data_IF_160557270241
#
_entry.id   IF_160557270241
#
_cell.length_a   1.000
_cell.length_b   1.000
_cell.length_c   1.000
_cell.angle_alpha   90.00
_cell.angle_beta   90.00
_cell.angle_gamma   90.00
#
_symmetry.space_group_name_H-M   'P 1'
#
loop_
_entity.id
_entity.type
_entity.pdbx_description
1 polymer ?
#
# COMPACT_ATOMS: atom_id res chain seq x y z
N UNK A 1 -13.35 29.28 -10.55
CA UNK A 1 -12.82 28.66 -9.90
C UNK A 1 -12.80 27.31 -9.24
N UNK A 2 -12.38 26.23 -9.64
CA UNK A 2 -10.93 26.10 -9.44
C UNK A 2 -10.35 25.36 -10.15
N UNK A 3 -8.81 26.26 -11.24
CA UNK A 3 -8.49 24.72 -12.39
C UNK A 3 -6.93 25.30 -12.31
N UNK A 4 -6.24 25.31 -11.01
CA UNK A 4 -4.82 25.43 -11.76
C UNK A 4 -3.90 24.08 -10.65
N UNK A 5 -4.86 23.10 -9.83
CA UNK A 5 -4.14 22.41 -9.67
C UNK A 5 -4.00 21.10 -9.86
N UNK A 6 -5.20 20.76 -10.76
CA UNK A 6 -5.26 19.27 -11.66
C UNK A 6 -4.82 19.35 -13.13
N UNK A 7 -4.38 17.81 -12.92
CA UNK A 7 -3.50 17.19 -13.91
C UNK A 7 -4.11 17.55 -15.30
N UNK A 8 -4.07 18.41 -16.39
CA UNK A 8 -4.89 18.75 -17.16
C UNK A 8 -4.78 17.86 -18.39
N UNK A 9 -2.95 17.21 -18.61
CA UNK A 9 -2.61 16.12 -20.00
C UNK A 9 -1.84 15.63 -18.93
N UNK A 10 -2.07 13.77 -19.56
CA UNK A 10 -1.09 12.76 -18.82
C UNK A 10 -0.04 12.43 -19.68
N UNK A 11 1.47 12.51 -19.06
CA UNK A 11 2.15 12.22 -19.94
C UNK A 11 3.22 13.50 -20.11
N UNK A 12 2.59 14.71 -20.00
CA UNK A 12 3.43 15.71 -19.42
C UNK A 12 4.63 16.17 -18.67
N UNK A 13 5.65 16.50 -19.26
CA UNK A 13 6.81 16.45 -18.26
C UNK A 13 6.90 17.66 -17.65
N UNK A 14 6.85 17.47 -15.63
CA UNK A 14 6.70 18.37 -14.94
C UNK A 14 8.36 18.24 -13.98
N UNK A 15 8.80 19.34 -13.59
CA UNK A 15 10.09 18.78 -13.13
C UNK A 15 9.81 19.05 -11.25
N UNK A 16 10.26 18.27 -10.84
CA UNK A 16 10.42 17.55 -9.59
C UNK A 16 9.77 18.60 -8.27
N UNK A 17 10.21 19.73 -8.49
CA UNK A 17 9.59 20.70 -7.65
C UNK A 17 8.01 21.47 -7.74
N UNK A 18 7.84 21.30 -8.86
CA UNK A 18 6.23 21.21 -9.57
C UNK A 18 5.27 20.03 -9.07
N UNK A 19 6.15 18.93 -8.66
CA UNK A 19 5.46 17.77 -8.32
C UNK A 19 4.79 17.48 -7.46
N UNK A 20 5.83 18.28 -5.93
CA UNK A 20 5.61 17.97 -5.12
C UNK A 20 4.62 19.45 -4.57
N UNK A 21 4.25 20.40 -5.50
CA UNK A 21 3.34 21.30 -4.97
C UNK A 21 1.96 20.56 -5.30
N UNK A 22 2.29 19.68 -6.39
CA UNK A 22 0.82 19.36 -6.57
C UNK A 22 -0.52 18.40 -5.74
N UNK A 23 -1.39 18.82 -5.74
CA UNK A 23 -2.43 17.58 -4.30
C UNK A 23 -2.44 16.19 -5.05
N UNK A 24 -2.78 16.49 -6.50
CA UNK A 24 -2.54 14.96 -7.18
C UNK A 24 -1.33 13.96 -6.54
N UNK A 25 -0.31 14.29 -6.83
CA UNK A 25 0.94 14.14 -5.84
C UNK A 25 1.13 13.37 -4.77
N UNK A 26 0.50 14.50 -3.64
CA UNK A 26 0.54 13.82 -2.09
C UNK A 26 -1.04 13.21 -1.83
N UNK A 27 -1.82 13.11 -2.56
CA UNK A 27 -3.30 12.04 -2.20
C UNK A 27 -2.36 10.62 -2.92
N UNK A 28 -1.69 10.68 -4.23
CA UNK A 28 -0.92 9.58 -4.89
C UNK A 28 0.36 9.14 -3.72
N UNK A 29 0.97 9.98 -3.33
CA UNK A 29 1.97 9.58 -1.86
C UNK A 29 1.20 9.14 -0.59
N UNK A 30 0.25 9.45 -0.46
CA UNK A 30 -0.32 9.24 0.89
C UNK A 30 -1.25 7.67 0.39
N UNK A 31 -1.58 7.51 -0.54
CA UNK A 31 -2.47 6.21 -1.11
C UNK A 31 -1.38 5.06 -1.22
N UNK A 32 0.03 5.19 -1.40
CA UNK A 32 1.33 4.55 -1.53
C UNK A 32 1.77 4.10 -0.11
N UNK A 33 2.11 5.02 0.62
CA UNK A 33 2.29 5.48 2.10
C UNK A 33 1.33 4.91 3.17
N UNK A 34 -0.01 4.43 2.75
CA UNK A 34 -0.71 3.87 3.26
C UNK A 34 -1.40 2.33 3.41
N UNK A 35 -0.77 2.10 2.07
CA UNK A 35 -0.96 0.60 0.93
C UNK A 35 0.01 0.33 1.39
N UNK A 36 1.14 0.38 0.11
CA UNK A 36 2.22 -0.48 0.11
C UNK A 36 3.05 -0.51 0.94
N UNK A 37 3.83 0.84 1.65
CA UNK A 37 4.52 0.87 2.83
C UNK A 37 3.89 0.21 4.23
N UNK A 38 2.88 0.19 4.30
CA UNK A 38 2.27 -0.77 5.37
C UNK A 38 2.55 -2.20 4.92
N UNK A 39 2.38 -2.55 4.04
CA UNK A 39 2.25 -4.27 3.19
C UNK A 39 4.01 -4.42 3.38
N UNK A 40 4.20 -3.77 3.48
CA UNK A 40 6.00 -4.07 4.02
C UNK A 40 6.58 -3.82 5.10
N UNK A 41 5.70 -3.44 6.28
CA UNK A 41 6.05 -3.43 7.14
C UNK A 41 5.64 -4.42 7.92
N UNK A 42 4.56 -4.87 7.16
CA UNK A 42 3.84 -6.26 7.96
C UNK A 42 4.54 -7.08 7.84
N UNK A 43 5.47 -7.53 6.59
CA UNK A 43 6.25 -8.52 5.92
C UNK A 43 7.16 -8.16 6.63
N UNK A 44 7.99 -7.32 6.96
CA UNK A 44 9.05 -6.75 7.92
C UNK A 44 9.23 -7.78 9.48
N UNK A 45 7.82 -7.38 9.85
CA UNK A 45 7.46 -8.06 11.07
C UNK A 45 6.86 -9.65 11.54
N UNK A 46 6.60 -10.34 10.77
CA UNK A 46 5.88 -11.47 10.07
C UNK A 46 6.26 -12.58 11.23
N UNK A 47 7.27 -12.38 11.26
CA UNK A 47 7.95 -13.67 12.38
C UNK A 47 7.25 -13.33 13.76
N UNK A 48 7.70 -12.02 14.05
CA UNK A 48 7.55 -11.61 15.56
C UNK A 48 5.86 -11.67 15.14
N UNK A 49 5.14 -11.07 14.20
CA UNK A 49 3.38 -11.34 14.51
C UNK A 49 3.44 -12.81 14.32
N UNK A 50 3.59 -14.03 14.04
CA UNK A 50 3.75 -14.84 14.17
C UNK A 50 4.21 -15.75 14.94
N UNK A 51 5.08 -15.47 16.27
CA UNK A 51 5.52 -15.83 17.01
C UNK A 51 4.51 -15.08 18.35
N UNK A 52 3.99 -14.08 18.33
CA UNK A 52 3.15 -13.98 19.27
C UNK A 52 1.74 -14.44 19.38
N UNK A 53 1.44 -15.03 18.09
CA UNK A 53 -0.03 -15.91 17.49
C UNK A 53 0.27 -17.22 18.15
N UNK A 54 1.45 -17.72 18.60
CA UNK A 54 2.24 -19.23 18.98
C UNK A 54 2.39 -20.28 17.60
N UNK A 55 2.49 -18.84 16.25
CA UNK A 55 2.39 -19.61 14.43
C UNK A 55 4.12 -19.94 14.47
N UNK A 56 4.89 -19.75 15.51
CA UNK A 56 6.18 -19.52 15.27
C UNK A 56 6.70 -20.10 13.71
N UNK A 57 6.28 -21.80 14.07
CA UNK A 57 6.16 -22.52 13.00
C UNK A 57 5.78 -22.37 11.59
N UNK A 58 4.82 -21.78 11.59
CA UNK A 58 4.51 -21.92 10.44
C UNK A 58 4.78 -19.92 9.86
N UNK A 59 6.02 -19.75 9.98
CA UNK A 59 7.05 -17.89 9.56
C UNK A 59 7.04 -18.76 8.21
N UNK A 60 7.90 -19.50 8.20
CA UNK A 60 8.59 -19.90 6.39
C UNK A 60 7.65 -19.61 5.27
N UNK A 61 5.94 -20.52 6.12
CA UNK A 61 5.17 -20.48 5.47
C UNK A 61 4.68 -19.51 4.64
N UNK A 62 4.39 -18.76 5.97
CA UNK A 62 3.51 -17.24 5.54
C UNK A 62 4.56 -16.22 5.20
N UNK A 63 5.84 -16.21 5.32
CA UNK A 63 6.67 -15.40 4.49
C UNK A 63 7.06 -15.87 2.42
N UNK A 64 6.09 -17.24 2.62
CA UNK A 64 6.60 -17.74 1.19
C UNK A 64 4.91 -17.42 0.79
N UNK A 65 3.79 -17.10 1.48
CA UNK A 65 2.70 -16.96 1.05
C UNK A 65 2.32 -15.29 0.53
N UNK A 66 3.28 -14.90 1.30
CA UNK A 66 4.06 -13.27 1.21
C UNK A 66 3.85 -13.08 0.12
N UNK A 67 5.00 -13.54 -0.19
CA UNK A 67 5.78 -13.33 -1.15
C UNK A 67 5.45 -13.94 -3.05
N UNK A 68 4.58 -15.16 -2.55
CA UNK A 68 3.73 -15.71 -3.53
C UNK A 68 3.10 -14.57 -4.40
N UNK A 69 1.53 -14.26 -3.40
CA UNK A 69 0.67 -13.41 -3.47
C UNK A 69 1.37 -12.22 -3.72
N UNK A 70 2.49 -11.36 -3.47
CA UNK A 70 3.10 -10.43 -3.90
C UNK A 70 3.56 -10.41 -5.65
N UNK A 71 3.76 -11.74 -5.59
CA UNK A 71 3.82 -11.69 -7.30
C UNK A 71 3.06 -11.98 -8.18
N UNK A 72 2.10 -12.54 -8.02
CA UNK A 72 0.56 -12.36 -8.24
C UNK A 72 0.14 -10.86 -9.00
N UNK A 73 0.15 -10.45 -7.21
CA UNK A 73 -0.34 -8.68 -6.99
C UNK A 73 0.60 -7.67 -8.64
N UNK A 74 1.85 -8.16 -8.39
CA UNK A 74 2.85 -7.59 -9.03
C UNK A 74 2.47 -7.75 -11.04
N UNK A 75 1.89 -9.14 -11.22
CA UNK A 75 1.43 -9.27 -12.53
C UNK A 75 0.18 -9.02 -12.88
N UNK A 76 -0.65 -8.98 -11.69
CA UNK A 76 -1.81 -8.56 -11.95
C UNK A 76 -2.04 -6.53 -12.76
N UNK A 77 -0.81 -6.31 -12.08
CA UNK A 77 -0.73 -4.48 -12.03
C UNK A 77 -0.40 -4.22 -13.45
N UNK A 78 0.19 -5.12 -14.67
CA UNK A 78 0.07 -5.10 -15.59
C UNK A 78 -1.21 -5.47 -16.54
N UNK A 79 -1.86 -5.87 -15.91
CA UNK A 79 -3.52 -6.41 -16.97
C UNK A 79 -4.06 -5.16 -17.54
N UNK A 80 -3.87 -3.89 -16.80
CA UNK A 80 -4.16 -2.72 -17.24
C UNK A 80 -4.19 -2.40 -18.97
N UNK A 81 -2.50 -2.62 -18.97
CA UNK A 81 -2.18 -2.44 -20.46
C UNK A 81 -2.85 -3.64 -21.69
N UNK A 82 -3.09 -5.09 -20.80
CA UNK A 82 -3.36 -5.94 -21.68
C UNK A 82 -5.14 -5.85 -22.41
N UNK A 83 -5.93 -5.14 -20.82
CA UNK A 83 -7.06 -5.22 -21.54
C UNK A 83 -7.62 -3.78 -22.12
N UNK A 84 -6.84 -2.85 -22.03
CA UNK A 84 -7.09 -1.69 -22.95
C UNK A 84 -7.33 -1.30 -24.02
N UNK A 85 -7.46 -2.15 -25.05
CA UNK A 85 -8.26 -2.80 -26.03
C UNK A 85 -9.50 -2.83 -25.94
N UNK A 86 -10.02 -3.14 -24.70
CA UNK A 86 -11.68 -3.54 -24.65
C UNK A 86 -12.53 -2.35 -23.67
N UNK A 87 -11.57 -2.26 -22.61
CA UNK A 87 -12.06 -1.77 -21.40
C UNK A 87 -10.56 -0.37 -20.85
N UNK A 88 -11.02 0.50 -21.46
CA UNK A 88 -10.37 1.83 -20.48
C UNK A 88 -10.68 2.56 -19.57
N UNK A 89 -9.60 1.95 -18.63
CA UNK A 89 -9.87 2.51 -17.47
C UNK A 89 -8.70 3.09 -16.63
N UNK A 90 -9.02 4.22 -16.00
CA UNK A 90 -7.51 4.68 -15.57
C UNK A 90 -6.94 3.58 -14.57
N UNK A 91 -5.39 4.43 -14.85
CA UNK A 91 -4.58 3.50 -13.76
C UNK A 91 -4.55 3.66 -12.64
N UNK A 92 -5.18 4.92 -11.98
CA UNK A 92 -5.65 5.31 -10.67
C UNK A 92 -6.83 4.64 -10.24
N UNK A 93 -7.61 4.48 -10.70
CA UNK A 93 -8.67 3.59 -10.68
C UNK A 93 -8.33 1.83 -10.42
N UNK A 94 -7.61 1.38 -11.24
CA UNK A 94 -6.66 0.11 -10.92
C UNK A 94 -5.97 0.12 -9.47
N UNK A 95 -5.39 1.35 -9.25
CA UNK A 95 -4.55 1.60 -7.92
C UNK A 95 -5.53 1.28 -6.71
N UNK A 96 -6.67 1.82 -6.70
CA UNK A 96 -7.83 1.90 -6.13
C UNK A 96 -8.02 0.82 -5.72
N UNK A 97 -8.96 0.05 -6.69
CA UNK A 97 -8.70 -1.81 -6.74
C UNK A 97 -7.88 -2.36 -5.99
N UNK A 98 -6.53 -2.01 -6.46
CA UNK A 98 -5.32 -2.85 -5.62
C UNK A 98 -5.24 -2.53 -4.63
N UNK A 99 -5.72 -1.19 -3.52
CA UNK A 99 -5.82 -0.95 -2.30
C UNK A 99 -6.78 -1.79 -1.33
N UNK A 100 -7.84 -2.18 -1.88
CA UNK A 100 -9.23 -2.79 -1.46
C UNK A 100 -8.66 -3.96 -0.66
N UNK A 101 -7.48 -5.04 -0.82
CA UNK A 101 -7.63 -6.26 0.29
C UNK A 101 -6.96 -6.06 1.16
N UNK A 102 -6.07 -4.68 1.76
CA UNK A 102 -5.31 -3.95 2.66
C UNK A 102 -5.77 -4.37 4.24
N UNK A 103 -7.13 -3.38 3.98
CA UNK A 103 -7.84 -2.87 4.81
C UNK A 103 -9.18 -4.10 5.36
N UNK A 104 -9.47 -4.84 4.46
CA UNK A 104 -10.05 -6.07 4.62
C UNK A 104 -8.88 -7.54 5.69
N UNK A 105 -7.87 -6.98 4.71
CA UNK A 105 -7.04 -8.29 5.61
C UNK A 105 -6.57 -7.98 6.99
N UNK A 106 -6.26 -6.18 7.44
CA UNK A 106 -6.41 -5.76 8.91
C UNK A 106 -7.38 -5.85 9.91
N UNK A 107 -8.74 -6.03 9.39
CA UNK A 107 -9.89 -5.96 9.86
C UNK A 107 -9.95 -7.24 10.79
N UNK A 108 -9.42 -7.98 9.39
CA UNK A 108 -10.00 -9.60 9.45
C UNK A 108 -9.13 -9.85 10.41
N UNK A 109 -7.84 -9.52 10.72
CA UNK A 109 -6.86 -9.64 11.42
C UNK A 109 -7.31 -9.02 12.81
N UNK A 110 -7.58 -8.22 12.79
CA UNK A 110 -8.37 -7.35 14.44
C UNK A 110 -9.79 -8.16 14.85
N UNK A 111 -10.42 -8.71 13.73
CA UNK A 111 -11.52 -9.39 14.10
C UNK A 111 -11.27 -10.98 14.46
N UNK A 112 -10.05 -12.00 14.11
CA UNK A 112 -10.24 -13.06 13.93
C UNK A 112 -8.70 -13.56 14.66
N UNK A 113 -8.07 -13.67 15.41
CA UNK A 113 -6.70 -13.96 16.09
C UNK A 113 -6.41 -15.68 15.63
N UNK A 114 -7.24 -15.94 14.80
CA UNK A 114 -6.39 -17.02 14.55
C UNK A 114 -5.77 -17.63 13.54
N UNK A 115 -4.70 -18.72 13.32
CA UNK A 115 -3.96 -18.26 12.25
C UNK A 115 -4.09 -18.41 11.01
N UNK A 116 -5.94 -19.31 10.50
CA UNK A 116 -5.95 -19.35 9.36
C UNK A 116 -6.52 -17.31 8.80
N UNK A 117 -6.75 -16.86 9.85
CA UNK A 117 -6.97 -15.87 9.60
C UNK A 117 -5.32 -14.84 9.41
N UNK A 118 -4.78 -15.25 10.32
CA UNK A 118 -3.19 -15.03 9.24
C UNK A 118 -2.68 -15.32 8.09
N UNK A 119 -2.86 -16.15 7.67
CA UNK A 119 -2.96 -16.78 6.16
C UNK A 119 -3.24 -15.93 5.32
N UNK A 120 -4.61 -16.07 5.96
CA UNK A 120 -5.36 -15.24 4.77
C UNK A 120 -4.96 -13.98 4.50
N UNK A 121 -5.10 -13.41 5.26
CA UNK A 121 -4.71 -11.81 5.59
C UNK A 121 -3.24 -11.63 5.16
N UNK A 122 -2.07 -12.33 5.24
CA UNK A 122 -0.76 -12.30 4.88
C UNK A 122 -1.08 -12.27 3.20
N UNK A 123 -1.72 -13.42 2.74
CA UNK A 123 -2.10 -13.54 1.24
C UNK A 123 -2.57 -12.23 0.64
N UNK A 124 -3.66 -11.48 1.74
CA UNK A 124 -4.63 -10.15 0.79
C UNK A 124 -3.45 -9.02 0.66
N UNK A 125 -2.50 -9.21 2.07
CA UNK A 125 -1.65 -7.97 2.09
C UNK A 125 -0.46 -7.63 1.04
N UNK A 126 -0.05 -9.07 0.66
CA UNK A 126 1.39 -9.19 -0.41
C UNK A 126 0.44 -9.01 -1.41
N UNK A 127 -1.16 -9.53 -1.68
CA UNK A 127 -1.62 -9.58 -3.07
C UNK A 127 -1.09 -7.76 -3.17
N UNK A 128 -2.04 -6.98 -2.61
CA UNK A 128 -1.89 -5.68 -2.53
C UNK A 128 -0.65 -4.75 -2.81
N UNK A 129 0.21 -5.11 -1.45
CA UNK A 129 1.57 -4.80 -1.78
C UNK A 129 1.88 -5.10 -2.77
N UNK A 130 2.55 -5.88 -3.40
CA UNK A 130 2.98 -6.08 -5.00
C UNK A 130 2.57 -5.44 -5.96
N UNK A 131 0.91 -5.30 -6.04
CA UNK A 131 0.15 -4.59 -6.93
C UNK A 131 0.57 -3.21 -7.16
N UNK A 132 0.70 -2.64 -5.63
CA UNK A 132 1.25 -1.09 -5.65
C UNK A 132 2.56 -1.01 -6.09
N UNK A 133 3.35 -1.61 -5.66
CA UNK A 133 4.65 -1.59 -5.81
C UNK A 133 5.18 -1.25 -7.22
N UNK A 134 4.42 -2.67 -8.28
CA UNK A 134 4.41 -2.74 -9.47
C UNK A 134 3.55 -1.44 -10.00
N UNK A 135 2.63 -1.65 -10.24
CA UNK A 135 1.40 -0.32 -10.44
C UNK A 135 2.35 1.11 -9.98
N UNK A 136 2.71 1.06 -9.55
CA UNK A 136 3.47 2.88 -8.85
C UNK A 136 4.59 3.52 -9.71
N UNK A 137 5.43 2.39 -10.71
CA UNK A 137 6.43 2.76 -11.38
C UNK A 137 5.62 3.53 -12.24
N UNK A 138 4.65 2.32 -13.12
CA UNK A 138 3.49 2.63 -14.24
C UNK A 138 2.85 4.42 -14.07
N UNK A 139 2.53 4.55 -12.74
CA UNK A 139 1.79 5.68 -12.58
C UNK A 139 2.53 6.67 -12.07
N UNK A 140 3.53 6.90 -12.01
CA UNK A 140 4.30 8.23 -11.91
C UNK A 140 5.21 8.04 -13.65
N UNK A 141 5.30 7.24 -14.14
CA UNK A 141 5.12 7.71 -15.16
C UNK A 141 4.41 8.54 -15.99
N UNK A 142 2.87 7.72 -15.83
CA UNK A 142 1.69 8.13 -16.71
C UNK A 142 1.58 9.72 -15.79
N UNK A 143 1.37 10.11 -14.99
CA UNK A 143 1.23 11.22 -14.45
C UNK A 143 2.19 12.36 -14.58
N UNK A 144 3.57 12.19 -14.35
CA UNK A 144 4.68 13.09 -14.19
C UNK A 144 5.16 13.10 -15.56
N UNK A 145 5.44 12.21 -16.35
CA UNK A 145 6.31 12.23 -17.84
C UNK A 145 7.12 11.51 -17.38
N UNK A 146 8.08 10.59 -18.52
CA UNK A 146 8.42 9.08 -18.60
C UNK A 146 10.59 9.74 -18.68
N UNK A 147 10.67 10.95 -18.66
CA UNK A 147 11.74 11.47 -18.45
C UNK A 147 12.46 12.23 -17.21
N UNK A 148 11.74 12.39 -16.35
CA UNK A 148 12.00 12.41 -15.35
C UNK A 148 11.66 11.11 -14.02
N UNK A 149 11.51 10.21 -14.79
CA UNK A 149 10.51 8.69 -13.95
C UNK A 149 11.52 8.31 -13.01
N UNK A 150 12.82 8.36 -12.69
CA UNK A 150 13.92 7.99 -11.51
C UNK A 150 14.14 8.74 -10.57
N UNK A 151 13.74 10.21 -10.81
CA UNK A 151 13.38 11.18 -9.83
C UNK A 151 12.48 11.05 -8.76
N UNK A 152 11.15 11.15 -10.01
CA UNK A 152 9.87 10.97 -9.06
C UNK A 152 9.54 10.21 -8.28
N UNK A 153 10.05 8.55 -9.35
CA UNK A 153 9.67 7.74 -8.25
C UNK A 153 10.49 7.56 -6.82
N UNK A 154 11.67 8.26 -7.03
CA UNK A 154 12.79 8.24 -5.84
C UNK A 154 12.14 9.29 -5.18
N UNK A 155 11.32 10.33 -5.09
CA UNK A 155 10.93 10.99 -4.22
C UNK A 155 9.81 10.44 -3.58
N UNK A 156 8.85 9.61 -4.75
CA UNK A 156 7.78 8.40 -4.18
C UNK A 156 7.84 7.65 -3.22
N UNK A 157 9.34 6.80 -3.04
CA UNK A 157 9.42 5.82 -2.48
C UNK A 157 10.21 6.21 -1.00
N UNK A 158 10.62 7.33 -1.00
CA UNK A 158 10.79 8.04 0.08
C UNK A 158 10.08 7.43 1.38
N UNK A 159 8.72 7.39 0.89
CA UNK A 159 7.71 6.66 1.69
C UNK A 159 8.46 5.42 2.56
N UNK A 160 9.01 4.64 1.98
CA UNK A 160 9.38 3.58 2.61
C UNK A 160 10.37 3.72 3.74
N UNK A 161 11.15 4.58 3.50
CA UNK A 161 12.12 4.77 4.98
C UNK A 161 11.30 5.41 6.00
N UNK A 162 10.54 6.37 5.74
CA UNK A 162 9.34 7.16 6.22
C UNK A 162 8.72 6.45 7.15
N UNK A 163 7.80 5.33 6.58
CA UNK A 163 6.89 4.68 6.29
C UNK A 163 7.50 2.99 7.59
N UNK A 164 8.70 2.91 6.91
CA UNK A 164 9.24 1.85 8.34
C UNK A 164 9.71 2.31 9.62
N UNK A 165 9.97 3.56 9.24
CA UNK A 165 9.95 4.32 11.26
C UNK A 165 9.34 4.33 11.41
N UNK A 166 7.37 5.13 11.27
CA UNK A 166 7.07 5.53 11.96
C UNK A 166 5.67 4.18 12.22
N UNK A 167 5.78 3.90 11.27
CA UNK A 167 4.84 2.16 11.17
C UNK A 167 5.57 1.06 12.24
N UNK A 168 6.89 1.27 12.21
CA UNK A 168 7.97 0.10 12.84
C UNK A 168 8.14 0.35 14.27
N UNK A 169 8.28 1.59 14.40
CA UNK A 169 8.20 1.97 15.64
C UNK A 169 6.50 2.04 16.47
N UNK A 170 5.75 2.53 16.02
CA UNK A 170 4.53 1.84 16.33
C UNK A 170 4.12 0.58 16.46
N UNK A 171 4.54 -0.40 15.88
CA UNK A 171 4.23 -1.16 16.37
C UNK A 171 5.24 -2.00 17.30
N UNK A 172 6.57 -1.66 17.33
CA UNK A 172 7.16 -1.75 18.71
C UNK A 172 6.70 -1.29 20.07
N UNK A 173 6.47 -0.34 19.97
CA UNK A 173 5.53 0.24 21.12
C UNK A 173 4.56 -0.09 21.75
N UNK A 174 4.17 -0.63 20.85
CA UNK A 174 2.99 -1.38 20.76
C UNK A 174 2.64 -2.79 21.47
N UNK A 175 3.70 -3.54 20.78
CA UNK A 175 4.19 -4.73 21.64
C UNK A 175 4.99 -5.05 22.43
N UNK A 176 5.66 -4.06 22.85
CA UNK A 176 6.87 -3.56 24.37
C UNK A 176 5.79 -3.03 25.56
N UNK A 177 4.86 -2.45 25.35
CA UNK A 177 3.22 -2.23 26.24
C UNK A 177 2.92 -3.14 26.60
N UNK A 178 2.56 -4.09 26.10
CA UNK A 178 1.59 -5.45 26.30
C UNK A 178 2.51 -6.52 26.59
N UNK A 179 4.43 -6.35 26.23
CA UNK A 179 5.08 -7.20 27.89
C UNK A 179 4.91 -6.60 28.89
N UNK A 180 5.15 -5.58 29.25
CA UNK A 180 5.30 -5.16 30.17
C UNK A 180 3.81 -5.41 31.45
N UNK A 181 2.43 -5.62 30.71
CA UNK A 181 1.05 -5.58 30.90
C UNK A 181 1.40 -6.98 31.06
N UNK A 182 1.77 -8.27 30.82
CA UNK A 182 1.58 -9.54 31.60
C UNK A 182 2.50 -10.00 32.10
N UNK A 183 3.31 -9.45 32.48
CA UNK A 183 4.33 -10.25 33.60
C UNK A 183 5.43 -9.42 34.49
N UNK A 184 5.34 -9.10 35.73
CA UNK A 184 6.09 -8.78 36.34
C UNK A 184 7.51 -9.29 36.32
N UNK A 185 7.97 -9.67 35.79
CA UNK A 185 9.66 -10.86 35.52
C UNK A 185 10.04 -10.14 34.18
N UNK A 186 11.48 -9.64 35.33
CA UNK A 186 12.44 -8.98 34.68
C UNK A 186 13.47 -10.05 33.96
N UNK A 187 13.55 -10.74 32.83
CA UNK A 187 13.80 -11.19 31.76
C UNK A 187 14.46 -10.33 30.57
N UNK A 188 15.38 -10.56 29.97
CA UNK A 188 16.11 -9.61 28.81
C UNK A 188 15.86 -10.13 27.73
N UNK A 189 14.37 -11.28 27.46
CA UNK A 189 14.12 -11.60 26.01
C UNK A 189 12.15 -12.24 26.68
N UNK A 190 11.43 -11.43 27.02
CA UNK A 190 10.46 -11.14 27.47
C UNK A 190 9.18 -11.03 25.69
N UNK A 191 9.11 -12.13 25.52
CA UNK A 191 8.35 -12.13 24.27
C UNK A 191 6.77 -11.87 24.58
N UNK A 192 6.17 -10.88 23.91
CA UNK A 192 4.92 -10.58 23.89
C UNK A 192 3.89 -11.65 23.32
N UNK A 193 3.24 -12.61 24.20
CA UNK A 193 2.67 -13.29 23.00
C UNK A 193 0.76 -13.46 23.75
N UNK A 194 0.51 -13.48 22.79
CA UNK A 194 -1.38 -13.60 22.77
C UNK A 194 -1.67 -12.63 21.75
N UNK A 195 -3.06 -12.30 21.15
CA UNK A 195 -3.72 -11.25 20.25
C UNK A 195 -3.42 -10.26 20.24
N UNK A 196 -3.31 -9.82 21.61
CA UNK A 196 -3.26 -8.27 22.18
C UNK A 196 -2.07 -7.14 21.76
N UNK A 197 -0.80 -8.62 21.25
CA UNK A 197 1.09 -7.91 21.03
C UNK A 197 0.50 -7.06 20.04
N UNK A 198 -0.42 -7.25 18.81
CA UNK A 198 -0.83 -6.59 17.49
C UNK A 198 -2.08 -6.09 17.63
N UNK A 199 -2.79 -6.44 18.19
CA UNK A 199 -4.29 -6.35 18.22
C UNK A 199 -3.97 -4.63 17.80
N UNK A 200 -3.77 -3.65 18.41
CA UNK A 200 -3.61 -2.47 18.20
C UNK A 200 -2.89 -1.70 17.02
N UNK A 201 -1.98 -2.79 16.88
CA UNK A 201 -0.99 -2.25 15.22
C UNK A 201 -1.76 -2.21 14.39
N UNK A 202 -2.59 -3.70 14.00
CA UNK A 202 -3.83 -3.68 13.14
C UNK A 202 -4.87 -2.94 13.12
N UNK A 203 -5.21 -2.60 14.18
CA UNK A 203 -5.99 -1.71 14.62
C UNK A 203 -5.76 -0.44 13.68
N UNK A 204 -4.56 0.07 14.01
CA UNK A 204 -4.27 1.39 13.19
C UNK A 204 -3.68 1.43 12.01
N UNK A 205 -2.81 0.54 11.24
CA UNK A 205 -2.86 -0.40 9.87
C UNK A 205 -4.21 -0.28 9.35
N UNK A 206 -5.24 -0.94 10.02
CA UNK A 206 -6.82 -0.71 9.11
C UNK A 206 -7.10 0.30 9.03
N UNK A 207 -7.31 1.13 10.23
CA UNK A 207 -7.51 2.91 10.09
C UNK A 207 -6.78 3.30 8.50
N UNK A 208 -5.51 3.39 9.00
CA UNK A 208 -4.89 3.85 7.59
C UNK A 208 -4.94 3.29 5.87
N UNK A 209 -4.70 2.06 6.16
CA UNK A 209 -5.35 1.30 4.85
C UNK A 209 -6.44 1.95 4.47
N UNK A 210 -7.58 2.15 4.91
CA UNK A 210 -8.89 2.80 4.55
C UNK A 210 -8.40 4.27 4.38
N UNK A 211 -8.27 4.98 4.88
CA UNK A 211 -7.30 6.39 4.38
C UNK A 211 -6.14 6.40 3.13
N UNK A 212 -5.48 5.44 3.24
CA UNK A 212 -5.18 5.28 1.48
C UNK A 212 -6.02 5.02 0.79
N UNK A 213 -6.83 4.11 0.98
CA UNK A 213 -7.98 4.00 -0.42
C UNK A 213 -8.74 4.91 -0.48
N UNK A 214 -9.68 5.89 0.38
CA UNK A 214 -9.77 7.16 0.50
C UNK A 214 -9.17 7.93 -0.22
N UNK A 215 -7.94 8.32 -0.67
CA UNK A 215 -7.27 8.96 -0.75
C UNK A 215 -6.50 8.61 -2.31
N UNK A 216 -6.98 6.83 -2.49
CA UNK A 216 -6.80 6.59 -4.09
C UNK A 216 -8.43 6.55 -4.94
N UNK A 217 -9.24 6.89 -3.96
CA UNK A 217 -10.41 7.18 -4.90
C UNK A 217 -10.12 8.57 -5.10
N UNK A 218 -9.83 9.31 -4.23
CA UNK A 218 -10.16 10.41 -4.18
C UNK A 218 -8.97 11.18 -5.70
N UNK A 219 -8.20 11.06 -5.87
CA UNK A 219 -7.00 10.53 -6.98
C UNK A 219 -7.50 10.23 -8.25
N UNK A 220 -8.33 9.18 -7.99
CA UNK A 220 -9.15 8.69 -9.32
C UNK A 220 -10.31 9.60 -9.84
N UNK A 221 -10.86 10.29 -8.86
CA UNK A 221 -12.21 10.96 -8.72
C UNK A 221 -11.62 12.43 -9.71
N UNK A 222 -10.65 12.69 -9.21
CA UNK A 222 -9.40 14.15 -9.70
C UNK A 222 -8.86 13.93 -11.33
N UNK A 223 -8.52 12.72 -11.59
CA UNK A 223 -7.54 12.63 -12.56
C UNK A 223 -8.20 11.93 -13.48
N UNK A 224 -9.65 11.19 -13.69
CA UNK A 224 -10.79 10.91 -14.30
C UNK A 224 -11.11 11.86 -15.66
N UNK A 225 -11.13 12.83 -15.34
CA UNK A 225 -11.15 14.13 -17.05
C UNK A 225 -10.39 14.09 -17.85
N UNK A 226 -9.15 14.16 -16.91
CA UNK A 226 -7.41 14.14 -17.52
C UNK A 226 -7.51 12.33 -18.56
N UNK A 227 -7.83 11.36 -17.49
CA UNK A 227 -8.05 10.21 -18.64
C UNK A 227 -8.94 9.96 -19.63
N UNK A 228 -10.28 10.31 -19.39
CA UNK A 228 -11.15 10.51 -20.36
C UNK A 228 -11.12 11.40 -21.96
N UNK A 229 -10.57 12.75 -21.61
CA UNK A 229 -10.00 13.77 -22.41
C UNK A 229 -8.70 12.51 -23.05
N UNK A 230 -8.08 11.95 -22.81
CA UNK A 230 -6.49 11.63 -23.58
C UNK A 230 -7.14 10.45 -24.10
N UNK A 231 -8.39 9.33 -23.29
CA UNK A 231 -8.77 8.89 -24.74
C UNK A 231 -9.96 8.83 -25.94
N UNK A 232 -10.95 10.68 -25.28
CA UNK A 232 -10.96 10.83 -26.85
C UNK A 232 -10.74 11.17 -27.81
N UNK A 233 -9.13 11.92 -27.27
CA UNK A 233 -7.82 12.64 -28.34
C UNK A 233 -7.39 11.05 -28.73
N UNK A 234 -7.32 9.89 -28.16
CA UNK A 234 -6.57 8.32 -28.89
C UNK A 234 -7.85 8.11 -29.65
N UNK A 235 -9.45 8.28 -29.55
CA UNK A 235 -10.16 7.87 -30.69
C UNK A 235 -10.22 8.74 -31.77
N UNK A 236 -9.78 10.04 -31.79
CA UNK A 236 -10.32 10.96 -32.93
C UNK A 236 -8.94 10.89 -33.94
N UNK A 237 -7.78 10.51 -33.45
CA UNK A 237 -6.57 10.27 -34.03
C UNK A 237 -6.79 8.49 -34.57
N UNK A 238 -7.53 7.93 -34.54
CA UNK A 238 -7.08 6.63 -34.99
C UNK A 238 -8.22 6.68 -35.81
#
# INVERSE_FOLDING_TARGET
MVKKDQLAMLGEEHPAWLLVRRLDFWLYYIAYFCGGTIGLVYSNNLGQIAESLGQSSNTTTLVTLYSSFSFFGRLLSAAPDYIRAKVFFARTGWLAIGLVPTPIAFFLLVASGNGVALHIGTALVGLSSGFIFAAAVSITSELFGPNSIGVNHNILITNIPIGSLVYGVLAAVVYDSNVSSSLNIITDSAVCMGRKCYHLTFLWWGCLSVLGLTSSLLLFLRTRHAYDQFEAKRISTT
#
